data_IF_345929701175
#
_entry.id   IF_345929701175
#
_cell.length_a   1.000
_cell.length_b   1.000
_cell.length_c   1.000
_cell.angle_alpha   90.00
_cell.angle_beta   90.00
_cell.angle_gamma   90.00
#
_symmetry.space_group_name_H-M   'P 1'
#
loop_
_entity.id
_entity.type
_entity.pdbx_description
1 polymer ?
#
# COMPACT_ATOMS: atom_id res chain seq x y z
N UNK A 1 -10.61 6.17 -15.93
CA UNK A 1 -10.55 5.27 -14.29
C UNK A 1 -9.93 4.49 -14.08
N UNK A 2 -10.01 3.28 -14.96
CA UNK A 2 -9.31 2.17 -15.10
C UNK A 2 -7.74 2.12 -15.19
N UNK A 3 -6.95 3.37 -16.05
CA UNK A 3 -5.92 4.09 -15.97
C UNK A 3 -4.94 4.40 -14.78
N UNK A 4 -5.80 4.71 -14.37
CA UNK A 4 -5.49 5.37 -12.71
C UNK A 4 -5.37 4.72 -11.30
N UNK A 5 -7.05 3.44 -12.03
CA UNK A 5 -6.88 2.60 -10.68
C UNK A 5 -5.13 1.47 -11.08
N UNK A 6 -5.26 0.85 -12.29
CA UNK A 6 -4.04 0.25 -13.06
C UNK A 6 -2.63 1.13 -12.48
N UNK A 7 -2.47 2.63 -12.20
CA UNK A 7 -0.55 3.20 -11.57
C UNK A 7 -0.97 2.80 -10.21
N UNK A 8 -2.17 3.33 -9.38
CA UNK A 8 -2.28 2.74 -8.08
C UNK A 8 -1.70 1.61 -7.42
N UNK A 9 -2.19 0.36 -8.24
CA UNK A 9 -1.78 -0.79 -8.04
C UNK A 9 -0.43 -1.00 -8.49
N UNK A 10 0.55 -0.65 -9.63
CA UNK A 10 1.19 0.09 -9.80
C UNK A 10 2.40 0.18 -8.71
N UNK A 11 1.77 1.50 -8.28
CA UNK A 11 2.84 1.78 -7.59
C UNK A 11 2.90 1.36 -6.04
N UNK A 12 1.52 0.65 -5.55
CA UNK A 12 1.64 0.22 -3.96
C UNK A 12 2.64 -1.59 -4.14
N UNK A 13 2.36 -2.46 -6.01
CA UNK A 13 3.46 -2.83 -5.92
C UNK A 13 4.89 -2.39 -6.12
N UNK A 14 5.55 -1.82 -6.40
CA UNK A 14 6.68 -1.88 -6.77
C UNK A 14 7.20 -1.35 -5.44
N UNK A 15 5.94 -0.14 -4.54
CA UNK A 15 7.18 -0.26 -2.87
C UNK A 15 7.58 -1.17 -2.45
N UNK A 16 5.89 -2.39 -2.66
CA UNK A 16 6.76 -3.71 -1.86
C UNK A 16 7.60 -4.82 -2.93
N UNK A 17 7.99 -4.17 -3.99
CA UNK A 17 8.85 -5.41 -4.19
C UNK A 17 10.45 -4.26 -3.90
N UNK A 18 10.24 -3.34 -3.82
CA UNK A 18 10.88 -2.40 -3.65
C UNK A 18 12.06 -2.82 -2.28
N UNK A 19 11.20 -3.41 -1.16
CA UNK A 19 11.18 -3.67 0.26
C UNK A 19 11.59 -5.10 -0.04
N UNK A 20 11.34 -6.24 -0.71
CA UNK A 20 11.61 -7.02 -1.10
C UNK A 20 13.21 -7.30 -1.66
N UNK A 21 13.44 -6.29 -2.49
CA UNK A 21 14.85 -6.31 -3.09
C UNK A 21 15.96 -6.13 -2.26
N UNK A 22 15.39 -4.51 -1.15
CA UNK A 22 16.61 -4.44 -0.18
C UNK A 22 17.00 -5.92 0.40
N UNK A 23 15.76 -6.74 0.58
CA UNK A 23 15.78 -8.01 1.55
C UNK A 23 17.07 -8.70 0.88
N UNK A 24 16.54 -8.88 -0.78
CA UNK A 24 17.52 -9.86 -1.58
C UNK A 24 18.68 -8.97 -1.52
N UNK A 25 19.19 -7.38 -1.61
CA UNK A 25 20.65 -7.03 -1.13
C UNK A 25 21.26 -7.42 0.12
N UNK A 26 20.86 -7.63 1.44
CA UNK A 26 21.50 -8.31 2.50
C UNK A 26 21.32 -9.67 2.34
N UNK A 27 20.47 -10.29 1.46
CA UNK A 27 20.72 -11.71 1.84
C UNK A 27 21.97 -12.01 0.51
N UNK A 28 22.15 -11.07 0.06
CA UNK A 28 23.64 -11.16 -1.24
C UNK A 28 25.00 -10.47 -0.48
N UNK A 29 24.37 -10.15 0.85
CA UNK A 29 25.69 -9.35 1.45
C UNK A 29 25.85 -10.46 2.51
N UNK A 30 25.54 -11.35 2.73
CA UNK A 30 25.46 -12.53 3.76
C UNK A 30 24.59 -11.66 5.24
N UNK A 31 24.01 -11.02 5.16
CA UNK A 31 23.47 -10.23 6.26
C UNK A 31 22.07 -11.09 6.71
N UNK A 32 21.54 -11.99 5.88
CA UNK A 32 19.83 -13.09 5.96
C UNK A 32 20.50 -14.48 5.48
N UNK A 33 19.92 -15.02 6.05
CA UNK A 33 20.26 -16.37 5.63
C UNK A 33 18.75 -16.81 4.45
N UNK A 34 19.43 -17.80 3.57
CA UNK A 34 18.52 -18.07 2.84
C UNK A 34 17.34 -18.63 2.85
N UNK A 35 17.29 -19.01 4.45
CA UNK A 35 15.80 -19.70 4.87
C UNK A 35 14.90 -18.38 5.45
N UNK A 36 15.53 -17.74 5.99
CA UNK A 36 14.72 -16.16 6.44
C UNK A 36 14.67 -15.83 4.62
N UNK A 37 15.32 -15.23 3.54
CA UNK A 37 14.92 -14.88 2.65
C UNK A 37 13.86 -15.56 1.40
N UNK A 38 13.86 -16.85 1.67
CA UNK A 38 12.73 -17.88 1.35
C UNK A 38 11.10 -17.57 2.24
N UNK A 39 11.42 -17.08 3.01
CA UNK A 39 10.38 -16.86 4.26
C UNK A 39 9.64 -15.88 3.85
N UNK A 40 10.49 -14.58 3.53
CA UNK A 40 9.53 -13.34 2.92
C UNK A 40 9.66 -13.16 1.82
N UNK A 41 10.04 -14.28 0.85
CA UNK A 41 9.24 -14.45 -0.81
C UNK A 41 8.06 -14.62 -0.27
N UNK A 42 7.86 -16.01 0.77
CA UNK A 42 6.53 -16.49 0.71
C UNK A 42 5.63 -15.38 1.03
N UNK A 43 6.13 -14.53 2.59
CA UNK A 43 5.13 -13.26 2.97
C UNK A 43 4.55 -12.33 2.15
N UNK A 44 5.76 -12.16 1.03
CA UNK A 44 5.40 -10.97 0.33
C UNK A 44 4.33 -11.70 -0.89
N UNK A 45 4.23 -12.76 -1.17
CA UNK A 45 3.30 -13.72 -2.48
C UNK A 45 2.11 -14.16 -1.41
N UNK A 46 1.93 -14.26 -0.60
CA UNK A 46 0.96 -14.56 0.39
C UNK A 46 -0.05 -13.77 1.08
N UNK A 47 1.09 -12.56 1.59
CA UNK A 47 0.51 -11.34 1.91
C UNK A 47 0.13 -9.86 0.90
N UNK A 48 1.12 -9.16 1.19
CA UNK A 48 1.03 -8.05 0.49
C UNK A 48 0.50 -7.30 -1.14
N UNK A 49 1.08 -9.12 -1.87
CA UNK A 49 1.17 -9.04 -3.36
C UNK A 49 -0.39 -9.86 -3.50
N UNK A 50 -0.66 -10.32 -2.48
CA UNK A 50 -2.61 -11.11 -2.99
C UNK A 50 -3.08 -10.28 -2.23
N UNK A 51 -2.90 -9.69 -0.95
CA UNK A 51 -3.76 -8.18 -0.52
C UNK A 51 -4.26 -7.44 -1.61
N UNK A 52 -3.38 -6.67 -2.38
CA UNK A 52 -3.29 -5.89 -3.22
C UNK A 52 -3.61 -6.40 -4.73
N UNK A 53 -3.96 -7.14 -4.83
CA UNK A 53 -4.33 -8.03 -6.27
C UNK A 53 -6.27 -8.48 -5.64
N UNK A 54 -6.63 -8.57 -4.40
CA UNK A 54 -7.84 -8.79 -4.16
C UNK A 54 -8.43 -7.38 -3.90
N UNK A 55 -7.32 -6.29 -3.60
CA UNK A 55 -8.41 -4.85 -3.25
C UNK A 55 -8.31 -4.60 -4.59
N UNK A 56 -7.33 -4.64 -5.42
CA UNK A 56 -7.64 -3.68 -6.76
C UNK A 56 -8.95 -4.90 -7.71
N UNK A 57 -9.36 -5.94 -7.45
CA UNK A 57 -10.04 -6.69 -8.36
C UNK A 57 -11.40 -6.87 -7.42
N UNK A 58 -11.52 -6.53 -5.96
CA UNK A 58 -13.04 -6.77 -5.64
C UNK A 58 -13.41 -5.19 -5.24
N UNK A 59 -12.49 -4.37 -4.95
CA UNK A 59 -12.93 -2.68 -5.18
C UNK A 59 -13.68 -1.93 -6.04
N UNK A 60 -14.37 -1.83 -6.35
CA UNK A 60 -14.69 -0.93 -7.99
C UNK A 60 -13.55 -0.04 -8.31
N UNK A 61 -13.15 0.34 -9.54
CA UNK A 61 -12.40 1.02 -9.69
C UNK A 61 -12.59 2.42 -9.47
N UNK A 62 -13.87 3.10 -9.12
CA UNK A 62 -13.90 4.17 -8.42
C UNK A 62 -13.41 4.35 -7.07
N UNK A 63 -13.69 3.23 -6.25
CA UNK A 63 -13.40 3.25 -5.09
C UNK A 63 -11.85 2.98 -4.86
N UNK A 64 -10.89 2.06 -5.90
CA UNK A 64 -9.50 2.27 -5.57
C UNK A 64 -9.25 3.84 -6.07
N UNK A 65 -9.60 3.97 -7.02
CA UNK A 65 -9.12 5.54 -7.57
C UNK A 65 -9.14 6.23 -6.24
N UNK A 66 -10.64 6.45 -5.46
CA UNK A 66 -10.34 7.48 -4.22
C UNK A 66 -9.40 7.14 -3.47
N UNK A 67 -9.69 6.08 -3.23
CA UNK A 67 -8.45 5.14 -2.00
C UNK A 67 -6.93 5.54 -2.74
N UNK A 68 -6.63 5.05 -3.52
CA UNK A 68 -5.14 6.27 -4.38
C UNK A 68 -5.13 7.51 -4.18
N UNK A 69 -5.83 8.24 -4.74
CA UNK A 69 -5.99 9.37 -3.96
C UNK A 69 -5.19 10.40 -2.86
N UNK A 70 -6.52 9.20 -1.71
CA UNK A 70 -6.35 9.54 -0.34
C UNK A 70 -5.13 9.08 0.37
N UNK A 71 -4.53 8.19 -0.17
CA UNK A 71 -2.91 7.82 0.14
C UNK A 71 -1.92 8.66 -0.23
N UNK A 72 -2.38 9.64 -1.19
CA UNK A 72 -1.23 10.19 -2.00
C UNK A 72 -0.53 9.38 -3.39
N UNK A 73 -0.90 8.26 -3.62
CA UNK A 73 -0.48 7.23 -4.47
C UNK A 73 -0.56 7.82 -5.96
N UNK A 74 -1.51 8.95 -6.32
CA UNK A 74 -1.83 9.74 -7.58
C UNK A 74 -2.04 10.66 -6.76
N UNK A 75 -2.36 11.64 -7.48
CA UNK A 75 -2.18 13.45 -7.75
C UNK A 75 -3.64 13.73 -7.44
N UNK A 76 -3.84 14.73 -6.89
CA UNK A 76 -5.35 14.87 -6.75
C UNK A 76 -5.35 15.60 -8.31
N UNK A 77 -4.30 16.36 -8.79
CA UNK A 77 -4.49 17.12 -10.15
C UNK A 77 -4.32 15.80 -11.27
N UNK A 78 -4.26 15.26 -11.52
CA UNK A 78 -4.28 14.17 -12.28
C UNK A 78 -5.61 13.66 -12.29
N UNK A 79 -6.53 13.83 -11.25
CA UNK A 79 -8.24 13.39 -11.86
C UNK A 79 -8.64 14.65 -12.66
N UNK A 80 -9.49 14.59 -13.87
CA UNK A 80 -10.27 15.13 -14.27
C UNK A 80 -11.17 16.47 -13.18
N UNK A 81 -11.41 17.62 -13.25
CA UNK A 81 -12.48 18.29 -12.35
C UNK A 81 -13.45 17.41 -11.89
N UNK A 82 -14.44 17.01 -13.03
CA UNK A 82 -15.70 16.37 -12.86
C UNK A 82 -15.63 15.09 -11.71
N UNK A 83 -14.66 14.16 -12.48
CA UNK A 83 -14.44 13.20 -11.36
C UNK A 83 -13.76 13.44 -10.35
N UNK A 84 -12.69 14.44 -9.89
CA UNK A 84 -12.33 14.55 -8.50
C UNK A 84 -14.27 15.66 -7.51
N UNK A 85 -14.65 15.93 -8.31
CA UNK A 85 -16.04 16.05 -7.38
C UNK A 85 -17.08 15.11 -7.56
N UNK A 86 -17.54 14.21 -8.58
CA UNK A 86 -18.04 13.35 -8.32
C UNK A 86 -17.21 11.66 -7.43
N UNK A 87 -15.90 11.89 -6.93
CA UNK A 87 -15.02 11.06 -5.55
C UNK A 87 -14.83 11.88 -4.04
N UNK A 88 -15.17 13.15 -4.25
CA UNK A 88 -14.58 13.95 -3.20
C UNK A 88 -15.08 13.41 -2.10
N UNK A 89 -16.61 12.75 -1.50
CA UNK A 89 -16.71 12.30 -0.14
C UNK A 89 -16.05 10.86 -0.43
N UNK A 90 -15.83 10.20 -1.47
CA UNK A 90 -14.80 8.67 -1.31
C UNK A 90 -13.17 8.79 -1.06
N UNK A 91 -13.07 10.37 -1.37
CA UNK A 91 -11.56 10.63 -1.27
C UNK A 91 -11.57 10.85 0.68
N UNK A 92 -12.60 11.64 0.98
CA UNK A 92 -12.37 12.07 2.32
C UNK A 92 -12.87 10.83 3.40
N UNK A 93 -13.25 10.21 3.02
CA UNK A 93 -13.89 8.73 3.82
C UNK A 93 -12.02 7.77 3.93
N UNK A 94 -11.53 7.82 2.79
CA UNK A 94 -10.27 6.83 2.88
C UNK A 94 -9.33 7.71 3.57
N UNK A 95 -8.94 8.85 3.38
CA UNK A 95 -8.34 9.68 4.00
C UNK A 95 -8.22 9.96 6.19
N UNK A 96 -9.79 9.88 5.93
CA UNK A 96 -9.83 9.60 7.69
C UNK A 96 -9.65 7.91 8.52
N UNK A 97 -10.04 7.34 7.27
CA UNK A 97 -9.32 5.78 7.42
C UNK A 97 -8.07 5.68 7.89
N UNK A 98 -7.14 6.35 6.46
CA UNK A 98 -6.05 6.46 6.65
C UNK A 98 -5.22 6.97 8.30
N UNK A 99 -5.77 8.18 8.28
CA UNK A 99 -5.44 8.86 9.59
C UNK A 99 -5.51 8.12 10.84
N UNK A 100 -6.61 7.41 11.14
CA UNK A 100 -6.99 6.63 12.07
C UNK A 100 -6.13 5.71 12.46
N UNK A 101 -5.60 4.61 10.83
CA UNK A 101 -4.68 3.26 11.30
C UNK A 101 -3.06 4.22 11.40
N UNK A 102 -3.06 5.27 10.67
CA UNK A 102 -1.61 5.55 11.60
C UNK A 102 -1.43 6.23 12.84
N UNK A 103 -2.50 6.70 13.53
CA UNK A 103 -2.23 7.29 15.11
C UNK A 103 -2.44 5.87 16.25
N UNK A 104 -3.21 4.74 15.38
CA UNK A 104 -3.17 3.30 15.98
C UNK A 104 -1.99 2.77 16.12
N UNK A 105 -1.38 2.43 14.75
CA UNK A 105 0.08 2.32 14.47
C UNK A 105 1.04 2.80 15.62
N UNK A 106 1.07 4.45 15.31
CA UNK A 106 2.19 5.14 16.07
C UNK A 106 1.75 4.79 17.50
N UNK A 107 0.58 4.70 18.23
CA UNK A 107 0.15 4.37 19.77
C UNK A 107 0.76 3.01 20.11
N UNK A 108 0.54 1.68 18.64
CA UNK A 108 1.35 0.53 19.01
C UNK A 108 2.42 0.32 19.24
N UNK A 109 3.50 1.34 18.45
CA UNK A 109 4.74 0.93 18.10
C UNK A 109 5.44 2.12 19.60
N UNK A 110 4.68 2.78 20.14
CA UNK A 110 5.12 3.66 21.33
C UNK A 110 5.11 2.34 22.50
N UNK A 111 3.81 1.63 22.45
CA UNK A 111 3.66 0.62 23.64
C UNK A 111 4.36 -0.70 23.28
N UNK A 112 4.88 -0.83 22.05
CA UNK A 112 6.06 -2.10 21.87
C UNK A 112 7.21 -1.21 22.11
N UNK A 113 7.69 -0.41 22.28
CA UNK A 113 8.84 0.20 22.64
C UNK A 113 9.27 0.03 24.05
N UNK A 114 8.06 0.23 24.91
CA UNK A 114 8.35 0.19 26.73
C UNK A 114 8.15 -1.59 26.85
N UNK A 115 7.56 -2.23 26.03
CA UNK A 115 7.26 -3.69 26.32
C UNK A 115 8.60 -4.86 25.54
N UNK A 116 9.62 -4.31 25.37
CA UNK A 116 10.38 -4.97 25.08
C UNK A 116 11.19 -4.60 26.06
#
# INVERSE_FOLDING_TARGET
>A
MRELATEAWDAELNAALSELYEEFCRWAEHGMSSFELSDRIHAFHDGIARELYKRYTVLGTSSSVARAVALGLIGADALPEALAEKLATEIAFFRELADELSAEQGSQADAGKFGG
#
